data_IF_050099675177
#
_entry.id   IF_050099675177
#
_cell.length_a   1.000
_cell.length_b   1.000
_cell.length_c   1.000
_cell.angle_alpha   90.00
_cell.angle_beta   90.00
_cell.angle_gamma   90.00
#
_symmetry.space_group_name_H-M   'P 1'
#
loop_
_entity.id
_entity.type
_entity.pdbx_description
1 polymer ?
#
# COMPACT_ATOMS: atom_id res chain seq x y z
N UNK A 1 -8.90 25.84 -1.22
CA UNK A 1 -10.01 24.86 -1.44
C UNK A 1 -10.54 24.32 -0.17
N UNK A 2 -11.67 24.47 0.09
CA UNK A 2 -12.26 24.33 1.37
C UNK A 2 -12.86 22.77 1.07
N UNK A 3 -12.41 21.43 1.72
CA UNK A 3 -13.31 20.48 1.60
C UNK A 3 -14.55 20.20 2.09
N UNK A 4 -15.83 20.43 1.73
CA UNK A 4 -16.84 20.13 3.12
C UNK A 4 -17.54 19.05 2.27
N UNK A 5 -17.52 17.99 3.89
CA UNK A 5 -18.48 16.87 3.82
C UNK A 5 -19.11 16.77 5.04
N UNK A 6 -20.05 16.23 4.95
CA UNK A 6 -20.83 15.27 5.81
C UNK A 6 -20.88 14.07 5.94
N UNK A 7 -20.08 13.75 7.59
CA UNK A 7 -19.64 12.45 8.06
C UNK A 7 -21.65 11.95 8.93
N UNK A 8 -21.85 11.09 8.30
CA UNK A 8 -23.54 10.82 9.34
C UNK A 8 -23.04 9.54 9.81
N UNK A 9 -23.51 9.67 11.06
CA UNK A 9 -22.60 8.71 12.08
C UNK A 9 -24.10 8.40 12.88
N UNK A 10 -24.76 7.39 12.52
CA UNK A 10 -26.44 6.64 12.98
C UNK A 10 -25.70 4.86 13.67
N UNK A 11 -26.23 5.62 15.13
CA UNK A 11 -26.38 4.10 15.91
C UNK A 11 -27.55 3.57 16.03
N UNK A 12 -26.81 2.36 15.39
CA UNK A 12 -28.15 0.97 15.23
C UNK A 12 -28.16 0.16 16.52
N UNK A 13 -28.86 -0.67 16.30
CA UNK A 13 -28.80 -1.58 17.56
C UNK A 13 -29.03 -3.14 17.34
N UNK A 14 -29.05 -2.87 15.99
CA UNK A 14 -28.43 -4.29 14.82
C UNK A 14 -27.18 -4.74 14.46
N UNK A 15 -26.60 -5.99 15.12
CA UNK A 15 -25.05 -5.96 14.64
C UNK A 15 -24.69 -6.49 13.37
N UNK A 16 -25.90 -6.67 12.54
CA UNK A 16 -25.79 -7.42 11.66
C UNK A 16 -25.59 -6.10 10.52
N UNK A 17 -25.71 -4.84 10.53
CA UNK A 17 -25.16 -3.40 9.89
C UNK A 17 -24.13 -3.25 9.91
N UNK A 18 -23.28 -3.71 11.50
CA UNK A 18 -22.33 -3.12 11.23
C UNK A 18 -21.05 -4.32 10.48
N UNK A 19 -21.60 -5.39 10.44
CA UNK A 19 -20.97 -6.74 9.45
C UNK A 19 -20.89 -6.40 7.83
N UNK A 20 -21.50 -5.11 8.01
CA UNK A 20 -21.58 -4.66 5.93
C UNK A 20 -20.40 -3.02 5.64
N UNK A 21 -19.45 -3.26 6.00
CA UNK A 21 -17.92 -2.50 5.67
C UNK A 21 -17.92 -2.52 4.46
N UNK A 22 -18.44 -1.27 3.97
CA UNK A 22 -18.31 -0.58 2.59
C UNK A 22 -17.04 -1.30 1.72
N UNK A 23 -17.23 -1.83 0.76
CA UNK A 23 -15.54 -2.48 0.43
C UNK A 23 -14.76 -1.85 -0.27
N UNK A 24 -14.89 -0.40 -0.04
CA UNK A 24 -14.48 0.76 -0.91
C UNK A 24 -13.53 1.42 0.12
N UNK A 25 -14.30 1.14 1.51
CA UNK A 25 -13.68 1.64 2.55
C UNK A 25 -12.52 0.67 3.18
N UNK A 26 -12.95 -0.77 2.36
CA UNK A 26 -12.42 -1.78 3.16
C UNK A 26 -10.82 -1.20 2.25
N UNK A 27 -10.60 -1.80 0.85
CA UNK A 27 -10.03 -1.28 -0.21
C UNK A 27 -8.66 0.28 0.18
N UNK A 28 -9.58 1.12 0.71
CA UNK A 28 -8.75 2.92 1.04
C UNK A 28 -8.11 2.12 2.28
N UNK A 29 -8.38 1.25 3.45
CA UNK A 29 -7.96 0.84 4.29
C UNK A 29 -6.93 -0.05 4.27
N UNK A 30 -6.86 -0.44 3.31
CA UNK A 30 -5.60 -1.77 2.71
C UNK A 30 -4.83 -0.94 1.94
N UNK A 31 -5.15 -0.41 1.25
CA UNK A 31 -4.40 0.45 0.50
C UNK A 31 -3.56 1.25 1.44
N UNK A 32 -3.91 2.24 2.45
CA UNK A 32 -3.28 2.83 3.31
C UNK A 32 -2.74 2.05 4.61
N UNK A 33 -2.89 1.16 4.55
CA UNK A 33 -2.00 0.07 5.94
C UNK A 33 -0.48 -0.34 4.74
N UNK A 34 -1.08 -1.07 3.63
CA UNK A 34 -0.02 -1.11 2.68
C UNK A 34 0.87 -0.09 2.91
N UNK A 35 0.89 1.45 2.11
CA UNK A 35 1.94 2.36 2.36
C UNK A 35 2.34 2.53 3.62
N UNK A 36 1.49 2.03 4.90
CA UNK A 36 2.07 2.26 6.30
C UNK A 36 3.34 1.25 6.51
N UNK A 37 3.48 0.19 5.79
CA UNK A 37 4.16 -1.28 6.01
C UNK A 37 5.32 -0.77 4.72
N UNK A 38 5.52 -0.18 3.61
CA UNK A 38 6.39 0.02 2.80
C UNK A 38 7.42 1.03 3.41
N UNK A 39 6.97 2.02 4.43
CA UNK A 39 7.40 2.92 5.19
C UNK A 39 8.42 1.94 6.06
N UNK A 40 7.79 0.88 6.79
CA UNK A 40 8.45 -0.12 7.43
C UNK A 40 9.71 -0.71 6.98
N UNK A 41 9.38 -1.25 5.95
CA UNK A 41 9.83 -2.29 4.98
C UNK A 41 11.12 -1.31 4.39
N UNK A 42 10.81 -0.18 4.27
CA UNK A 42 12.22 0.99 3.40
C UNK A 42 13.08 0.97 5.17
N UNK A 43 12.90 0.97 5.96
CA UNK A 43 13.53 1.13 7.38
C UNK A 43 13.93 -0.17 7.95
N UNK A 44 13.47 -1.55 7.46
CA UNK A 44 13.64 -2.72 8.13
C UNK A 44 15.48 -2.89 7.14
N UNK A 45 15.22 -2.47 5.60
CA UNK A 45 15.82 -2.79 4.63
C UNK A 45 17.39 -2.13 5.33
N UNK A 46 17.02 -0.72 5.52
CA UNK A 46 17.90 0.45 5.72
C UNK A 46 18.79 -0.20 7.24
N UNK A 47 18.37 -0.75 8.11
CA UNK A 47 18.58 -1.25 9.48
C UNK A 47 19.54 -2.56 8.64
N UNK A 48 19.19 -2.88 7.82
CA UNK A 48 20.43 -4.77 7.08
C UNK A 48 18.98 -5.62 8.33
N UNK A 49 18.00 -5.51 8.64
CA UNK A 49 17.06 -6.32 9.01
C UNK A 49 16.61 -7.02 8.28
N UNK A 50 17.01 -7.47 6.68
CA UNK A 50 16.25 -8.18 5.32
C UNK A 50 15.07 -9.22 5.80
N UNK A 51 15.59 -10.42 6.54
CA UNK A 51 14.52 -11.01 7.01
C UNK A 51 13.10 -11.08 7.08
N UNK A 52 12.96 -9.31 8.62
CA UNK A 52 12.03 -8.98 9.05
C UNK A 52 11.11 -8.39 7.78
N UNK A 53 12.27 -7.60 7.10
CA UNK A 53 11.70 -6.90 5.64
C UNK A 53 10.98 -7.73 5.12
N UNK A 54 11.10 -8.96 4.61
CA UNK A 54 10.74 -10.21 4.18
C UNK A 54 9.34 -10.36 4.30
N UNK A 55 9.64 -10.61 5.42
CA UNK A 55 8.08 -11.23 6.27
C UNK A 55 7.17 -10.10 6.63
N UNK A 56 7.85 -8.84 6.64
CA UNK A 56 6.52 -8.09 6.35
C UNK A 56 6.32 -7.72 5.29
N UNK A 57 6.37 -7.57 3.75
CA UNK A 57 6.27 -7.63 2.34
C UNK A 57 5.15 -9.04 2.18
N UNK A 58 5.52 -9.96 2.81
CA UNK A 58 4.61 -10.91 3.02
C UNK A 58 3.20 -10.73 3.65
N UNK A 59 2.96 -10.35 5.06
CA UNK A 59 1.80 -9.82 5.22
C UNK A 59 1.46 -9.06 4.16
N UNK A 60 2.15 -7.57 4.05
CA UNK A 60 1.72 -6.80 2.94
C UNK A 60 1.14 -7.42 2.15
N UNK A 61 1.14 -8.29 1.11
CA UNK A 61 0.94 -8.70 -0.09
C UNK A 61 -0.19 -9.56 0.53
N UNK A 62 -0.44 -10.38 1.62
CA UNK A 62 -1.57 -11.15 2.13
C UNK A 62 -2.60 -10.17 2.71
N UNK A 63 -2.86 -8.66 2.94
CA UNK A 63 -3.37 -8.10 3.14
C UNK A 63 -3.83 -7.04 2.14
N UNK A 64 -2.96 -7.04 1.01
CA UNK A 64 -3.55 -6.51 -0.41
C UNK A 64 -4.69 -7.50 -1.25
N UNK A 65 -4.50 -8.90 -1.14
CA UNK A 65 -4.69 -10.04 -1.73
C UNK A 65 -6.25 -10.58 -1.04
N UNK A 66 -6.25 -9.96 0.24
CA UNK A 66 -7.82 -9.72 0.74
C UNK A 66 -8.90 -9.01 0.26
N UNK A 67 -8.46 -7.36 -0.16
CA UNK A 67 -9.28 -6.74 -0.97
C UNK A 67 -9.06 -6.43 -3.08
N UNK A 68 -8.16 -7.40 -3.21
CA UNK A 68 -8.23 -7.11 -4.27
C UNK A 68 -9.13 -8.05 -5.64
N UNK A 69 -10.04 -8.47 -4.99
CA UNK A 69 -11.31 -9.00 -5.59
C UNK A 69 -12.49 -7.95 -5.53
N UNK A 70 -12.26 -6.88 -5.12
CA UNK A 70 -13.49 -5.90 -4.32
C UNK A 70 -13.31 -4.95 -5.77
N UNK A 71 -14.50 -5.02 -6.91
CA UNK A 71 -14.24 -4.81 -8.17
C UNK A 71 -13.92 -3.25 -8.36
N UNK A 72 -13.83 -2.21 -8.09
CA UNK A 72 -13.54 -1.27 -8.66
C UNK A 72 -11.91 -0.62 -8.98
N UNK A 73 -10.91 -1.35 -8.28
CA UNK A 73 -9.80 -1.09 -7.68
C UNK A 73 -8.78 -2.17 -8.31
N UNK A 74 -9.06 -3.23 -8.59
CA UNK A 74 -8.54 -4.99 -8.66
C UNK A 74 -6.84 -4.56 -9.62
N UNK A 75 -7.44 -3.38 -10.61
CA UNK A 75 -5.99 -3.36 -11.11
C UNK A 75 -4.89 -2.65 -10.74
N UNK A 76 -5.65 -1.91 -10.02
CA UNK A 76 -4.60 -0.92 -8.62
C UNK A 76 -3.90 -2.27 -7.76
N UNK A 77 -4.51 -2.42 -7.18
CA UNK A 77 -4.17 -3.80 -5.96
C UNK A 77 -3.59 -5.08 -6.85
N UNK A 78 -3.73 -5.62 -7.68
CA UNK A 78 -3.00 -6.61 -8.46
C UNK A 78 -1.51 -6.05 -8.74
N UNK A 79 -1.30 -4.43 -9.39
CA UNK A 79 -0.04 -4.10 -9.46
C UNK A 79 0.45 -4.31 -8.35
N UNK A 80 0.41 -3.45 -7.17
CA UNK A 80 0.66 -3.27 -6.10
C UNK A 80 1.22 -4.68 -5.85
N UNK A 81 0.27 -5.54 -5.64
CA UNK A 81 1.08 -7.07 -5.09
C UNK A 81 2.20 -7.57 -5.93
N UNK A 82 1.96 -7.40 -7.04
CA UNK A 82 3.03 -7.68 -8.39
C UNK A 82 4.69 -7.07 -8.21
N UNK A 83 4.48 -5.89 -7.44
CA UNK A 83 5.56 -4.76 -7.01
C UNK A 83 5.93 -5.11 -5.87
N UNK A 84 5.42 -5.82 -4.86
CA UNK A 84 5.45 -6.11 -3.14
C UNK A 84 6.46 -8.01 -3.56
N UNK A 85 5.65 -8.39 -4.42
CA UNK A 85 6.17 -10.09 -4.86
C UNK A 85 7.61 -9.59 -5.45
N UNK A 86 7.50 -9.35 -6.68
CA UNK A 86 9.27 -8.97 -7.41
C UNK A 86 10.53 -8.08 -6.51
N UNK A 87 9.97 -7.58 -5.27
CA UNK A 87 10.71 -6.81 -4.68
C UNK A 87 11.20 -7.87 -3.16
N UNK A 88 10.23 -8.41 -2.81
CA UNK A 88 10.55 -9.90 -2.01
C UNK A 88 11.36 -10.62 -2.78
N UNK A 89 11.38 -11.17 -4.08
CA UNK A 89 12.39 -12.24 -4.80
C UNK A 89 13.52 -11.08 -4.61
N UNK A 90 13.65 -10.63 -4.92
CA UNK A 90 15.09 -9.55 -5.25
C UNK A 90 15.28 -9.65 -4.07
N UNK A 91 15.05 -9.51 -2.51
CA UNK A 91 15.27 -9.31 -1.70
C UNK A 91 16.35 -10.72 -1.16
N UNK A 92 15.67 -11.99 -1.56
CA UNK A 92 15.70 -13.45 -1.47
C UNK A 92 16.85 -14.42 -1.93
N UNK A 93 16.64 -13.07 -2.97
CA UNK A 93 18.00 -13.67 -4.43
C UNK A 93 19.10 -13.19 -3.97
N UNK A 94 19.18 -12.09 -2.97
CA UNK A 94 20.23 -10.84 -2.62
C UNK A 94 20.72 -9.77 -4.01
N UNK A 95 19.85 -10.13 -5.24
CA UNK A 95 19.60 -9.89 -6.11
C UNK A 95 20.09 -7.99 -6.17
N UNK A 96 19.32 -7.35 -4.84
CA UNK A 96 19.33 -6.05 -5.52
C UNK A 96 20.36 -5.01 -4.44
N UNK A 97 20.83 -4.10 -4.25
CA UNK A 97 21.83 -3.59 -2.90
C UNK A 97 20.89 -3.11 -2.01
N UNK A 98 21.16 -3.14 -0.96
CA UNK A 98 19.90 -2.19 0.62
C UNK A 98 19.82 -1.04 0.10
N UNK A 99 20.57 -0.48 -0.40
CA UNK A 99 20.50 1.14 -0.88
C UNK A 99 19.21 1.48 -1.73
N UNK A 100 19.27 0.36 -2.84
CA UNK A 100 18.69 0.37 -4.70
C UNK A 100 17.26 -0.11 -3.41
N UNK A 101 16.98 -1.21 -3.12
CA UNK A 101 15.63 -1.49 -2.11
C UNK A 101 14.75 -0.94 -1.29
N UNK A 102 15.72 -0.23 -0.51
CA UNK A 102 15.29 0.93 0.35
C UNK A 102 14.52 2.29 -0.22
N UNK A 103 15.00 2.60 -1.53
CA UNK A 103 14.98 3.38 -2.28
C UNK A 103 13.55 3.19 -3.13
N UNK A 104 13.04 2.00 -3.81
CA UNK A 104 12.09 1.64 -3.94
C UNK A 104 11.60 1.47 -2.95
N UNK A 105 11.15 1.43 -1.55
CA UNK A 105 10.01 1.45 -0.83
C UNK A 105 9.86 3.38 -0.36
N UNK A 106 10.86 3.29 -0.14
CA UNK A 106 10.88 5.13 0.11
C UNK A 106 10.30 5.94 -0.63
N UNK A 107 10.22 6.03 -2.08
CA UNK A 107 9.62 6.84 -3.20
C UNK A 107 8.12 6.70 -3.06
N UNK A 108 7.18 5.53 -2.65
CA UNK A 108 5.87 5.74 -2.92
C UNK A 108 5.10 5.76 -1.42
N UNK A 109 5.69 5.87 -0.47
CA UNK A 109 5.58 6.59 1.10
C UNK A 109 5.46 8.00 0.97
N UNK A 110 6.16 8.98 -0.08
CA UNK A 110 5.71 10.08 -0.74
C UNK A 110 4.67 10.58 -1.00
N UNK A 111 3.57 9.67 -1.70
CA UNK A 111 2.16 9.83 -2.02
C UNK A 111 1.32 10.13 -0.55
N UNK A 112 2.10 9.67 0.41
CA UNK A 112 1.34 10.24 1.77
C UNK A 112 1.31 11.45 2.35
N UNK A 113 2.52 11.98 1.91
CA UNK A 113 2.86 13.51 2.05
C UNK A 113 2.52 14.56 0.98
N UNK A 114 1.89 14.09 -0.47
CA UNK A 114 2.29 14.46 -1.84
C UNK A 114 0.55 14.61 -1.60
N UNK A 115 -0.55 14.16 -0.42
CA UNK A 115 -1.82 14.74 -0.96
C UNK A 115 -1.44 16.16 -0.06
N UNK A 116 -0.67 17.14 -0.43
CA UNK A 116 -0.84 18.45 -0.74
C UNK A 116 0.13 18.79 -2.14
N UNK A 117 -0.34 18.27 -3.30
CA UNK A 117 -0.45 18.41 -4.48
C UNK A 117 -0.06 17.62 -5.85
N UNK A 118 -1.19 17.87 -6.40
CA UNK A 118 -1.30 17.81 -7.75
C UNK A 118 0.41 16.83 -8.52
N UNK A 119 -0.27 15.40 -8.67
CA UNK A 119 0.77 14.61 -9.70
C UNK A 119 -0.45 13.93 -10.75
N UNK A 120 -1.17 14.31 -12.01
CA UNK A 120 -1.19 13.32 -12.63
C UNK A 120 -0.02 14.20 -13.60
N UNK A 121 0.76 13.37 -14.13
CA UNK A 121 1.65 13.38 -15.06
C UNK A 121 3.17 13.54 -14.93
N UNK A 122 3.90 12.21 -14.99
CA UNK A 122 4.52 12.05 -15.04
C UNK A 122 5.10 9.75 -15.74
N UNK A 123 3.98 9.77 -16.36
CA UNK A 123 4.84 8.81 -17.36
C UNK A 123 4.78 8.64 -18.74
N UNK A 124 5.68 10.18 -19.11
CA UNK A 124 6.01 10.23 -20.14
C UNK A 124 7.95 10.43 -20.41
N UNK A 125 7.67 9.36 -21.02
CA UNK A 125 8.91 8.89 -22.60
C UNK A 125 9.93 8.76 -21.69
N UNK A 126 10.75 7.47 -21.97
CA UNK A 126 12.24 6.69 -22.53
C UNK A 126 12.32 6.30 -23.13
N UNK A 127 12.42 7.12 -24.60
CA UNK A 127 13.99 6.35 -25.37
C UNK A 127 14.96 6.20 -25.11
#
# INVERSE_FOLDING_TARGET
MIVSGTLSITFVHDASLAEQIDPKIQTLHAVQMAAEMDDRIAQLITDGKTDNAITLIAEQITLLQTVEHMDDEKSMISMLIRMAENMQKRLKDKAVSRKTAAKYYGHHGHMKKCYDHKYTGHYADED
#
